data_IF_601346680176
#
_entry.id   IF_601346680176
#
_cell.length_a   1.000
_cell.length_b   1.000
_cell.length_c   1.000
_cell.angle_alpha   90.00
_cell.angle_beta   90.00
_cell.angle_gamma   90.00
#
_symmetry.space_group_name_H-M   'P 1'
#
loop_
_entity.id
_entity.type
_entity.pdbx_description
1 polymer ?
#
# COMPACT_ATOMS: atom_id res chain seq x y z
N UNK A 1 -38.53 -15.55 10.02
CA UNK A 1 -37.85 -16.43 8.79
C UNK A 1 -36.46 -16.55 9.80
N UNK A 2 -36.85 -18.11 9.91
CA UNK A 2 -35.64 -18.70 10.70
C UNK A 2 -33.78 -18.83 10.30
N UNK A 3 -33.49 -18.53 10.81
CA UNK A 3 -31.42 -18.80 10.14
C UNK A 3 -31.22 -20.04 9.73
N UNK A 4 -31.93 -20.95 10.03
CA UNK A 4 -32.19 -22.51 9.45
C UNK A 4 -32.08 -22.10 8.12
N UNK A 5 -32.88 -21.80 7.17
CA UNK A 5 -33.60 -21.47 5.85
C UNK A 5 -32.52 -20.91 4.57
N UNK A 6 -31.55 -19.95 5.77
CA UNK A 6 -30.52 -19.27 4.42
C UNK A 6 -29.52 -19.88 4.72
N UNK A 7 -29.30 -21.13 5.39
CA UNK A 7 -28.07 -21.96 5.19
C UNK A 7 -27.78 -23.32 4.31
N UNK A 8 -29.27 -23.11 3.73
CA UNK A 8 -29.32 -24.83 2.51
C UNK A 8 -28.80 -24.20 1.33
N UNK A 9 -29.02 -22.88 1.25
CA UNK A 9 -28.72 -22.35 -0.95
C UNK A 9 -27.27 -22.07 -1.10
N UNK A 10 -26.44 -22.64 0.47
CA UNK A 10 -24.80 -22.09 -0.17
C UNK A 10 -24.00 -23.14 0.14
N UNK A 11 -23.10 -23.71 -0.55
CA UNK A 11 -22.42 -24.73 0.24
C UNK A 11 -21.31 -24.39 1.30
N UNK A 12 -21.83 -24.60 2.38
CA UNK A 12 -21.22 -24.20 3.31
C UNK A 12 -19.88 -25.71 3.94
N UNK A 13 -19.01 -25.25 4.01
CA UNK A 13 -18.10 -26.40 4.59
C UNK A 13 -18.10 -26.02 6.36
N UNK A 14 -18.22 -26.28 6.92
CA UNK A 14 -18.61 -26.58 8.71
C UNK A 14 -17.39 -27.54 8.91
N UNK A 15 -16.67 -26.54 9.81
CA UNK A 15 -15.06 -26.51 10.08
C UNK A 15 -15.37 -26.67 11.92
N UNK A 16 -15.39 -28.02 12.66
CA UNK A 16 -15.56 -27.53 14.05
C UNK A 16 -14.43 -27.74 14.10
N UNK A 17 -13.47 -26.64 15.33
CA UNK A 17 -12.46 -26.92 16.08
C UNK A 17 -12.28 -27.55 17.50
N UNK A 18 -13.35 -27.88 18.01
CA UNK A 18 -13.36 -28.46 19.38
C UNK A 18 -13.64 -27.17 20.54
N UNK A 19 -13.89 -25.63 19.98
CA UNK A 19 -13.95 -25.19 20.61
C UNK A 19 -15.39 -24.23 20.29
N UNK A 20 -16.12 -23.47 20.89
CA UNK A 20 -17.94 -23.03 20.18
C UNK A 20 -17.49 -22.27 19.46
N UNK A 21 -16.54 -22.10 18.49
CA UNK A 21 -16.58 -21.42 17.57
C UNK A 21 -16.67 -21.94 15.67
N UNK A 22 -17.86 -21.14 15.34
CA UNK A 22 -18.19 -21.64 13.83
C UNK A 22 -17.78 -21.10 13.24
N UNK A 23 -17.13 -21.37 11.84
CA UNK A 23 -16.67 -20.73 10.55
C UNK A 23 -17.81 -21.21 9.39
N UNK A 24 -18.34 -19.83 9.19
CA UNK A 24 -19.61 -20.27 8.00
C UNK A 24 -18.41 -19.21 6.57
N UNK A 25 -17.94 -20.21 5.85
CA UNK A 25 -17.55 -19.89 4.58
C UNK A 25 -18.66 -19.46 3.42
N UNK A 26 -18.74 -18.15 3.17
CA UNK A 26 -20.01 -18.51 1.88
C UNK A 26 -19.52 -17.61 0.89
N UNK A 27 -19.37 -18.15 -0.79
CA UNK A 27 -18.90 -17.64 -1.83
C UNK A 27 -19.13 -16.27 -1.40
N UNK A 28 -18.16 -15.45 -1.10
CA UNK A 28 -17.23 -14.30 -0.98
C UNK A 28 -18.03 -13.51 0.62
N UNK A 29 -18.35 -14.34 1.16
CA UNK A 29 -18.66 -13.51 2.50
C UNK A 29 -18.01 -14.92 3.66
N UNK A 30 -17.47 -14.64 4.89
CA UNK A 30 -16.94 -15.70 5.87
C UNK A 30 -17.55 -14.62 7.22
N UNK A 31 -18.59 -15.51 7.92
CA UNK A 31 -18.81 -15.59 9.12
C UNK A 31 -18.46 -15.83 10.00
N UNK A 32 -17.70 -15.28 11.06
CA UNK A 32 -16.73 -15.88 12.17
C UNK A 32 -18.12 -15.52 13.12
N UNK A 33 -18.50 -16.89 13.40
CA UNK A 33 -19.00 -16.60 14.78
C UNK A 33 -18.50 -16.67 15.96
N UNK A 34 -17.68 -15.84 16.80
CA UNK A 34 -16.85 -15.69 18.34
C UNK A 34 -18.12 -16.18 19.42
N UNK A 35 -18.27 -17.27 20.07
CA UNK A 35 -18.73 -16.88 21.55
C UNK A 35 -17.54 -16.45 22.19
N UNK A 36 -17.06 -15.08 23.09
CA UNK A 36 -17.35 -14.70 24.38
C UNK A 36 -15.67 -15.45 24.88
N UNK A 37 -14.60 -15.62 23.99
CA UNK A 37 -13.61 -15.33 24.57
C UNK A 37 -12.48 -16.22 23.31
N UNK A 38 -11.95 -14.59 23.12
CA UNK A 38 -11.28 -14.72 21.67
C UNK A 38 -9.75 -15.22 22.23
N UNK A 39 -9.66 -16.94 22.02
CA UNK A 39 -8.12 -17.36 22.30
C UNK A 39 -7.33 -17.06 20.79
N UNK A 40 -5.77 -17.15 21.63
CA UNK A 40 -4.97 -16.51 20.10
C UNK A 40 -4.91 -17.55 19.16
N UNK A 41 -5.72 -18.53 19.41
CA UNK A 41 -5.84 -19.74 18.11
C UNK A 41 -6.83 -19.24 17.13
N UNK A 42 -7.88 -19.06 17.93
CA UNK A 42 -9.70 -18.83 17.29
C UNK A 42 -9.06 -16.95 16.08
N UNK A 43 -8.23 -16.39 17.52
CA UNK A 43 -7.56 -14.81 16.53
C UNK A 43 -6.66 -15.07 15.35
N UNK A 44 -6.31 -16.17 15.11
CA UNK A 44 -4.98 -16.63 14.25
C UNK A 44 -6.26 -16.93 13.37
N UNK A 45 -6.56 -17.68 13.38
CA UNK A 45 -7.57 -18.59 12.69
C UNK A 45 -8.21 -17.34 11.77
N UNK A 46 -8.77 -16.65 12.41
CA UNK A 46 -9.98 -14.89 11.35
C UNK A 46 -8.58 -14.44 11.05
N UNK A 47 -7.58 -14.21 11.12
CA UNK A 47 -6.44 -13.76 10.57
C UNK A 47 -6.08 -14.07 9.20
N UNK A 48 -6.20 -15.20 8.97
CA UNK A 48 -6.24 -16.21 7.42
C UNK A 48 -6.89 -15.63 6.67
N UNK A 49 -8.06 -15.15 6.90
CA UNK A 49 -8.93 -15.33 6.08
C UNK A 49 -9.35 -13.45 5.78
N UNK A 50 -8.67 -12.76 6.57
CA UNK A 50 -9.05 -11.37 5.81
C UNK A 50 -7.76 -11.05 4.85
N UNK A 51 -9.27 -11.43 3.89
CA UNK A 51 -8.78 -10.75 2.03
C UNK A 51 -8.78 -9.57 1.71
N UNK A 52 -8.13 -9.40 0.69
CA UNK A 52 -8.15 -7.78 0.52
C UNK A 52 -9.20 -7.21 0.40
N UNK A 53 -10.58 -8.16 0.21
CA UNK A 53 -11.88 -7.38 -0.32
C UNK A 53 -12.74 -6.79 1.01
N UNK A 54 -12.65 -8.06 2.13
CA UNK A 54 -12.63 -7.03 3.59
C UNK A 54 -12.84 -6.02 3.82
N UNK A 55 -11.56 -5.45 3.55
CA UNK A 55 -11.01 -4.08 4.39
C UNK A 55 -11.34 -3.22 3.81
N UNK A 56 -12.86 -2.71 3.91
CA UNK A 56 -13.22 -1.46 2.94
C UNK A 56 -12.29 -0.33 3.17
N UNK A 57 -11.99 0.24 2.29
CA UNK A 57 -10.86 1.79 2.37
C UNK A 57 -9.22 1.16 3.52
N UNK A 58 -8.72 1.45 2.45
CA UNK A 58 -7.48 1.32 3.35
C UNK A 58 -6.32 2.30 2.63
N UNK A 59 -7.03 3.41 2.96
CA UNK A 59 -6.35 4.96 2.37
C UNK A 59 -6.40 5.67 3.98
N UNK A 60 -5.14 5.64 4.44
CA UNK A 60 -4.77 6.22 5.40
C UNK A 60 -3.80 7.89 4.90
N UNK A 61 -3.45 8.70 6.17
CA UNK A 61 -2.76 9.86 5.58
C UNK A 61 -1.68 9.75 6.53
N UNK A 62 -0.59 9.56 5.94
CA UNK A 62 1.17 9.69 6.43
C UNK A 62 1.64 10.92 6.35
N UNK A 63 2.37 11.18 7.38
CA UNK A 63 3.74 12.16 7.10
C UNK A 63 4.34 11.76 5.88
N UNK A 64 5.45 12.61 5.30
CA UNK A 64 6.37 11.79 4.10
C UNK A 64 7.22 11.78 4.84
N UNK A 65 7.79 12.86 6.03
CA UNK A 65 8.77 11.64 6.57
C UNK A 65 9.11 10.94 7.68
N UNK A 66 7.93 10.23 7.60
CA UNK A 66 7.93 9.04 8.62
C UNK A 66 7.85 7.64 7.04
N UNK A 67 7.91 8.12 6.01
CA UNK A 67 7.88 7.05 4.90
C UNK A 67 9.47 6.42 4.88
N UNK A 68 9.68 4.75 5.33
CA UNK A 68 10.65 4.03 4.86
C UNK A 68 10.64 3.35 4.09
N UNK A 69 11.76 3.31 3.16
CA UNK A 69 11.54 1.72 2.22
C UNK A 69 12.18 0.90 2.70
N UNK A 70 11.21 -0.37 2.36
CA UNK A 70 11.62 -1.55 1.97
C UNK A 70 12.93 -2.23 1.71
N UNK A 71 13.74 -3.08 2.09
CA UNK A 71 15.00 -3.36 1.82
C UNK A 71 14.76 -4.82 1.44
N UNK A 72 14.84 -5.51 0.51
CA UNK A 72 15.47 -7.36 0.18
C UNK A 72 16.33 -7.30 0.61
N UNK A 73 17.11 -7.76 1.90
CA UNK A 73 18.16 -8.66 2.08
C UNK A 73 19.54 -9.08 0.99
N UNK A 74 18.71 -9.48 0.08
CA UNK A 74 19.42 -9.98 -0.91
C UNK A 74 20.05 -8.63 -1.93
N UNK A 75 21.12 -8.05 -1.35
CA UNK A 75 21.81 -6.99 -2.41
C UNK A 75 23.34 -7.48 -2.29
N UNK A 76 23.32 -8.86 -3.06
CA UNK A 76 24.66 -9.41 -3.62
C UNK A 76 24.07 -8.33 -5.03
N UNK A 77 25.59 -7.84 -5.25
CA UNK A 77 24.82 -6.61 -6.06
C UNK A 77 24.48 -6.94 -7.87
N UNK A 78 24.08 -7.77 -8.23
CA UNK A 78 23.81 -8.73 -9.59
C UNK A 78 22.32 -9.47 -9.60
N UNK A 79 21.28 -9.31 -8.32
CA UNK A 79 19.87 -9.83 -8.78
C UNK A 79 19.12 -8.81 -7.94
N UNK A 80 17.88 -8.55 -9.11
CA UNK A 80 17.07 -7.31 -8.78
C UNK A 80 16.01 -7.26 -7.85
N UNK A 81 15.67 -6.33 -7.28
CA UNK A 81 14.72 -6.10 -6.33
C UNK A 81 12.69 -6.56 -6.51
N UNK A 82 13.07 -7.84 -6.93
CA UNK A 82 12.22 -8.88 -7.46
C UNK A 82 11.55 -9.76 -6.26
N UNK A 83 10.47 -9.75 -5.52
CA UNK A 83 9.36 -10.03 -5.71
C UNK A 83 8.32 -9.64 -4.48
N UNK A 84 7.91 -8.31 -4.39
CA UNK A 84 7.49 -7.23 -3.57
C UNK A 84 5.65 -7.72 -3.61
N UNK A 85 5.35 -7.70 -5.35
CA UNK A 85 4.08 -7.67 -5.53
C UNK A 85 3.64 -8.70 -4.82
N UNK A 86 4.30 -9.90 -5.18
CA UNK A 86 4.03 -11.41 -4.63
C UNK A 86 3.82 -11.79 -3.17
N UNK A 87 4.47 -11.28 -2.21
CA UNK A 87 4.81 -11.22 -1.02
C UNK A 87 3.57 -10.97 -0.51
N UNK A 88 2.60 -9.56 -0.78
CA UNK A 88 1.83 -8.93 -0.35
C UNK A 88 0.62 -8.85 -1.02
N UNK A 89 0.41 -9.43 -2.48
CA UNK A 89 -0.92 -10.16 -3.41
C UNK A 89 -1.89 -10.92 -2.65
N UNK A 90 -1.12 -11.86 -1.67
CA UNK A 90 -2.01 -13.27 -1.44
C UNK A 90 -2.93 -12.50 -0.20
N UNK A 91 -2.22 -11.93 0.56
CA UNK A 91 -2.79 -11.78 2.34
C UNK A 91 -2.88 -10.16 2.65
N UNK A 92 -3.99 -9.87 3.54
CA UNK A 92 -3.75 -8.45 4.04
C UNK A 92 -3.22 -8.64 5.37
N UNK A 93 -2.86 -9.89 5.90
CA UNK A 93 -2.15 -9.79 7.48
C UNK A 93 -1.30 -10.83 6.64
N UNK A 94 0.00 -10.13 7.93
CA UNK A 94 1.42 -11.31 7.02
C UNK A 94 2.54 -11.04 8.91
N UNK A 95 2.79 -12.51 8.97
CA UNK A 95 3.51 -13.34 9.88
C UNK A 95 5.11 -12.71 9.36
N UNK A 96 5.79 -13.57 10.12
CA UNK A 96 7.27 -13.22 9.95
C UNK A 96 8.15 -12.12 10.33
N UNK A 97 9.39 -11.83 9.18
CA UNK A 97 10.34 -10.94 9.71
C UNK A 97 10.91 -10.08 8.58
N UNK A 98 9.61 -9.56 7.68
CA UNK A 98 9.64 -9.43 6.83
C UNK A 98 9.93 -7.60 6.75
N UNK A 99 9.31 -7.04 7.91
CA UNK A 99 9.49 -5.72 8.38
C UNK A 99 11.02 -5.70 9.31
N UNK A 100 11.99 -6.14 8.88
CA UNK A 100 13.56 -6.08 9.75
C UNK A 100 14.64 -5.34 9.10
N UNK A 101 14.03 -5.21 8.09
CA UNK A 101 14.78 -4.76 6.54
C UNK A 101 14.59 -3.33 5.97
N UNK A 102 14.51 -2.11 6.82
CA UNK A 102 14.35 -1.39 5.96
C UNK A 102 15.25 -0.37 6.32
N UNK A 103 14.98 0.63 5.29
CA UNK A 103 15.85 2.17 5.53
C UNK A 103 15.51 3.30 4.93
N UNK A 104 15.54 4.58 5.44
CA UNK A 104 15.22 5.90 4.75
C UNK A 104 14.92 5.44 2.82
N UNK A 105 14.03 6.39 2.85
CA UNK A 105 14.34 6.14 1.14
C UNK A 105 15.05 7.00 0.84
N UNK A 106 15.16 8.20 1.43
CA UNK A 106 16.46 9.66 0.98
C UNK A 106 17.45 9.80 2.05
N UNK A 107 18.75 9.33 2.01
CA UNK A 107 19.36 9.78 0.71
C UNK A 107 19.23 8.53 -0.17
N UNK A 108 19.58 6.70 0.04
CA UNK A 108 19.68 5.99 -0.54
C UNK A 108 19.00 5.32 -1.64
N UNK A 109 17.63 5.83 -1.98
CA UNK A 109 16.89 5.73 -3.24
C UNK A 109 16.84 6.46 -4.32
N UNK A 110 17.14 7.42 -3.71
CA UNK A 110 17.57 8.56 -5.23
C UNK A 110 19.03 8.45 -5.71
N UNK A 111 20.03 7.85 -5.37
CA UNK A 111 21.57 6.94 -5.97
C UNK A 111 21.34 5.72 -6.80
N UNK A 112 20.23 4.76 -6.66
CA UNK A 112 20.03 3.63 -7.14
C UNK A 112 19.90 4.13 -8.39
N UNK A 113 20.65 3.01 -9.58
CA UNK A 113 20.55 2.96 -11.18
C UNK A 113 19.41 2.14 -11.35
N UNK A 114 18.15 1.96 -10.65
CA UNK A 114 17.24 0.77 -10.98
C UNK A 114 16.23 1.88 -11.02
N UNK A 115 15.39 1.60 -12.34
CA UNK A 115 14.31 2.21 -13.17
C UNK A 115 13.65 2.80 -12.05
N UNK A 116 13.18 2.41 -10.84
CA UNK A 116 12.29 3.22 -9.77
C UNK A 116 12.76 3.72 -9.62
N UNK A 117 14.06 4.17 -9.15
CA UNK A 117 14.70 5.36 -8.61
C UNK A 117 14.88 6.04 -9.72
N UNK A 118 15.15 5.99 -11.12
CA UNK A 118 15.42 6.58 -12.11
C UNK A 118 13.68 7.47 -12.19
N UNK A 119 12.82 6.80 -11.91
CA UNK A 119 11.58 7.45 -12.28
C UNK A 119 11.07 8.51 -11.08
N UNK A 120 12.12 8.57 -9.80
CA UNK A 120 11.92 9.33 -8.64
C UNK A 120 12.75 10.48 -9.27
N UNK A 121 14.04 10.31 -9.44
CA UNK A 121 14.71 11.04 -10.03
C UNK A 121 14.96 12.08 -11.00
N UNK A 122 14.30 11.63 -11.73
CA UNK A 122 13.59 12.37 -13.28
C UNK A 122 12.87 13.68 -12.87
N UNK A 123 11.87 13.17 -11.44
CA UNK A 123 10.80 14.11 -11.29
C UNK A 123 11.45 15.06 -10.44
N UNK A 124 12.76 15.08 -9.64
CA UNK A 124 13.21 16.08 -9.08
C UNK A 124 14.03 16.41 -10.63
N UNK A 125 14.63 15.98 -11.39
CA UNK A 125 15.13 16.63 -12.14
C UNK A 125 14.77 17.83 -13.50
N UNK A 126 13.10 17.30 -13.11
CA UNK A 126 11.89 18.22 -14.13
C UNK A 126 11.41 19.54 -13.09
N UNK A 127 11.26 19.01 -11.91
CA UNK A 127 10.68 19.81 -10.85
C UNK A 127 10.90 20.57 -10.33
N UNK A 128 12.30 20.56 -9.35
CA UNK A 128 13.21 21.07 -9.07
C UNK A 128 14.49 21.33 -9.51
N UNK A 129 15.44 20.62 -10.53
CA UNK A 129 16.42 21.19 -11.13
C UNK A 129 16.19 21.70 -12.29
N UNK A 130 14.95 21.55 -12.84
CA UNK A 130 14.59 22.35 -14.03
C UNK A 130 14.86 21.68 -15.31
N UNK A 131 15.42 20.67 -15.17
CA UNK A 131 16.15 19.80 -16.70
C UNK A 131 14.95 19.98 -17.50
N UNK A 132 15.17 20.19 -18.85
CA UNK A 132 14.52 19.34 -19.63
C UNK A 132 13.98 18.14 -19.66
N UNK A 133 12.73 17.73 -19.99
CA UNK A 133 12.16 16.18 -19.55
C UNK A 133 12.93 15.37 -20.60
N UNK A 134 12.94 15.91 -22.27
CA UNK A 134 14.29 15.07 -23.12
C UNK A 134 15.68 14.73 -22.40
N UNK A 135 16.32 15.65 -21.41
CA UNK A 135 17.17 15.30 -20.98
C UNK A 135 17.17 14.56 -19.39
N UNK A 136 16.35 14.30 -19.09
CA UNK A 136 16.05 13.26 -17.68
C UNK A 136 16.33 12.01 -17.98
N UNK A 137 16.50 11.27 -17.00
CA UNK A 137 17.52 10.09 -16.78
C UNK A 137 16.21 8.81 -17.03
N UNK A 138 15.07 9.36 -17.17
CA UNK A 138 13.59 8.16 -17.27
C UNK A 138 13.60 8.54 -18.78
N UNK A 139 13.28 9.53 -19.57
CA UNK A 139 13.47 9.82 -20.79
C UNK A 139 14.89 9.12 -21.79
N UNK A 140 15.64 9.21 -20.91
CA UNK A 140 17.20 8.77 -22.09
C UNK A 140 17.04 7.09 -21.74
N UNK A 141 16.48 6.49 -20.95
CA UNK A 141 15.90 5.63 -20.53
C UNK A 141 15.19 4.68 -21.00
N UNK A 142 13.66 5.49 -21.36
CA UNK A 142 12.79 4.77 -22.27
C UNK A 142 13.17 4.83 -23.86
N UNK A 143 13.44 5.65 -24.31
CA UNK A 143 13.69 6.11 -25.71
C UNK A 143 14.56 4.94 -26.29
N UNK A 144 15.49 4.90 -25.40
CA UNK A 144 16.57 3.48 -25.97
C UNK A 144 16.19 2.13 -25.11
N UNK A 145 15.23 1.90 -24.61
CA UNK A 145 14.69 0.70 -24.26
C UNK A 145 15.40 -0.17 -23.09
N UNK A 146 16.41 0.86 -22.34
CA UNK A 146 17.25 0.63 -21.26
C UNK A 146 17.00 0.28 -20.22
N UNK A 147 17.76 0.14 -19.22
CA UNK A 147 17.51 0.06 -17.41
C UNK A 147 16.48 -1.11 -16.89
N UNK A 148 15.79 -1.85 -17.73
CA UNK A 148 14.81 -1.96 -17.41
C UNK A 148 13.13 -1.34 -17.80
N UNK A 149 13.30 -0.44 -18.61
CA UNK A 149 12.35 0.19 -19.19
C UNK A 149 11.73 -0.54 -20.81
N UNK A 150 10.55 -0.49 -20.96
CA UNK A 150 10.21 -0.68 -22.74
C UNK A 150 10.83 0.90 -23.44
N UNK A 151 11.11 0.16 -24.51
CA UNK A 151 11.28 1.16 -25.30
C UNK A 151 9.79 1.97 -25.73
N UNK A 152 9.94 3.37 -25.86
CA UNK A 152 9.16 4.68 -26.09
C UNK A 152 9.43 5.02 -26.94
N UNK A 153 8.16 5.57 -27.98
CA UNK A 153 8.11 6.51 -28.89
C UNK A 153 8.34 7.81 -28.44
N UNK A 154 9.12 8.63 -29.58
CA UNK A 154 8.83 10.74 -28.80
C UNK A 154 7.30 10.92 -28.20
N UNK A 155 6.76 10.44 -28.91
CA UNK A 155 4.96 10.87 -28.73
C UNK A 155 4.92 10.18 -27.57
N UNK A 156 4.88 8.78 -27.27
CA UNK A 156 4.71 8.64 -25.69
C UNK A 156 5.01 8.77 -24.93
N UNK A 157 6.29 9.43 -25.12
CA UNK A 157 7.05 10.14 -23.70
C UNK A 157 6.82 11.72 -23.91
N UNK A 158 6.29 12.05 -24.66
CA UNK A 158 5.46 13.53 -24.54
C UNK A 158 4.37 13.62 -24.35
N UNK A 159 3.26 12.83 -24.17
CA UNK A 159 2.21 12.64 -23.57
C UNK A 159 2.41 12.56 -22.39
N UNK A 160 3.15 11.00 -21.80
CA UNK A 160 3.60 10.77 -20.72
C UNK A 160 4.19 11.91 -19.64
N UNK A 161 5.06 12.55 -19.89
CA UNK A 161 5.38 14.40 -19.44
C UNK A 161 4.56 15.30 -19.27
N UNK A 162 4.03 15.64 -20.28
CA UNK A 162 2.89 16.16 -20.33
C UNK A 162 1.69 16.23 -19.08
N UNK A 163 1.65 14.53 -18.96
CA UNK A 163 0.43 13.87 -17.77
C UNK A 163 1.62 14.33 -16.46
N UNK A 164 2.52 14.13 -16.37
CA UNK A 164 3.23 14.24 -15.28
C UNK A 164 3.31 15.85 -14.99
N UNK A 165 3.13 16.86 -15.62
CA UNK A 165 3.26 17.77 -14.91
C UNK A 165 1.80 18.61 -15.00
N UNK A 166 1.09 17.89 -15.46
CA UNK A 166 -0.31 18.30 -14.88
C UNK A 166 -0.20 17.75 -13.56
N UNK A 167 -0.52 16.47 -13.32
CA UNK A 167 0.07 15.73 -12.16
C UNK A 167 0.60 16.82 -10.73
N UNK A 168 1.79 17.66 -11.89
CA UNK A 168 2.15 18.78 -10.62
C UNK A 168 1.58 19.32 -10.58
N UNK A 169 1.24 20.29 -11.56
CA UNK A 169 0.76 21.20 -10.95
C UNK A 169 -0.34 21.14 -10.14
N UNK A 170 -1.65 20.70 -10.71
CA UNK A 170 -2.64 20.16 -9.55
C UNK A 170 -2.39 20.07 -8.08
N UNK A 171 -1.10 19.14 -7.60
CA UNK A 171 -1.24 18.54 -6.31
C UNK A 171 -0.35 20.01 -5.55
N UNK A 172 0.23 20.84 -6.33
CA UNK A 172 0.38 22.23 -6.30
C UNK A 172 -0.03 23.54 -6.17
N UNK A 173 -1.38 23.08 -6.65
CA UNK A 173 -2.68 23.74 -6.67
C UNK A 173 -3.75 23.40 -5.65
N UNK A 174 -3.83 22.54 -5.35
CA UNK A 174 -4.68 22.12 -4.88
C UNK A 174 -4.75 20.93 -3.77
N UNK A 175 -3.25 20.76 -3.62
CA UNK A 175 -2.52 20.36 -2.65
C UNK A 175 -2.60 18.36 -2.94
N UNK A 176 -2.29 17.22 -2.22
CA UNK A 176 -2.17 16.03 -2.57
C UNK A 176 -3.84 15.42 -2.60
N UNK A 177 -4.40 15.02 -3.53
CA UNK A 177 -5.72 14.61 -3.43
C UNK A 177 -5.55 12.61 -3.66
N UNK A 178 -6.48 12.25 -2.89
CA UNK A 178 -6.37 10.84 -3.24
C UNK A 178 -6.83 10.45 -4.73
N UNK A 179 -6.98 9.02 -5.18
CA UNK A 179 -7.52 8.91 -6.38
C UNK A 179 -8.84 8.71 -5.95
N UNK A 180 -9.32 8.30 -4.91
CA UNK A 180 -11.03 8.24 -4.46
C UNK A 180 -11.42 9.75 -4.60
N UNK A 181 -10.83 11.01 -3.85
CA UNK A 181 -11.03 11.95 -3.82
C UNK A 181 -11.05 12.69 -5.43
N UNK A 182 -10.34 12.24 -6.46
CA UNK A 182 -10.00 12.56 -7.62
C UNK A 182 -11.37 12.22 -8.40
N UNK A 183 -11.91 11.11 -7.57
CA UNK A 183 -13.28 10.50 -8.44
C UNK A 183 -12.68 10.05 -9.86
N UNK A 184 -11.97 9.27 -9.76
CA UNK A 184 -10.93 8.74 -10.93
C UNK A 184 -11.79 7.33 -10.95
N UNK A 185 -12.36 7.14 -12.70
CA UNK A 185 -12.66 5.92 -12.63
C UNK A 185 -12.26 5.59 -13.95
N UNK A 186 -11.58 3.81 -13.77
CA UNK A 186 -11.99 3.17 -12.28
C UNK A 186 -11.20 3.38 -11.14
N UNK A 187 -11.50 3.58 -9.90
CA UNK A 187 -10.72 4.07 -9.12
C UNK A 187 -9.24 3.21 -8.58
N UNK A 188 -8.18 3.47 -9.52
CA UNK A 188 -7.12 2.76 -9.24
C UNK A 188 -6.28 2.96 -7.98
N UNK A 189 -6.48 2.02 -7.31
CA UNK A 189 -5.22 2.09 -6.23
C UNK A 189 -4.18 1.75 -6.64
N UNK A 190 -4.26 1.13 -7.75
CA UNK A 190 -2.69 0.63 -8.41
C UNK A 190 -2.00 1.96 -8.47
N UNK A 191 -1.99 3.15 -8.58
CA UNK A 191 -1.37 4.47 -8.56
C UNK A 191 -1.33 5.13 -7.49
N UNK A 192 -1.70 4.86 -6.40
CA UNK A 192 -1.74 5.50 -4.96
C UNK A 192 -0.13 4.81 -4.16
N UNK A 193 0.58 6.04 -3.36
CA UNK A 193 1.37 5.27 -2.83
C UNK A 193 1.43 4.21 -2.17
N UNK A 194 1.91 3.12 -1.96
CA UNK A 194 1.80 1.29 -1.55
C UNK A 194 2.58 1.49 -0.22
N UNK A 195 1.86 1.50 0.55
CA UNK A 195 2.78 0.76 2.06
C UNK A 195 2.15 -0.31 2.67
N UNK A 196 3.06 -1.11 3.91
CA UNK A 196 2.99 -1.69 4.32
C UNK A 196 2.78 -1.76 5.85
N UNK A 197 2.48 -2.19 6.86
CA UNK A 197 2.34 -1.64 8.35
C UNK A 197 3.45 -2.38 8.70
N UNK A 198 4.60 -2.24 9.69
CA UNK A 198 5.49 -2.97 10.80
C UNK A 198 5.12 -3.61 11.56
N UNK A 199 5.39 -4.13 12.18
CA UNK A 199 4.71 -4.86 13.54
C UNK A 199 4.24 -3.94 15.05
N UNK A 200 4.81 -2.48 14.77
CA UNK A 200 4.73 -1.54 15.12
C UNK A 200 3.91 -0.44 14.50
N UNK A 201 2.93 -0.76 13.14
CA UNK A 201 2.14 0.33 12.82
C UNK A 201 3.03 0.89 12.19
N UNK A 202 4.27 0.91 11.96
CA UNK A 202 4.70 2.26 10.89
C UNK A 202 4.58 1.98 9.50
N UNK A 203 4.58 3.17 8.56
CA UNK A 203 4.25 2.48 7.14
C UNK A 203 5.62 2.31 6.53
N UNK A 204 6.08 1.55 5.89
CA UNK A 204 7.15 1.22 4.70
C UNK A 204 6.76 0.49 3.60
N UNK A 205 6.94 2.17 2.91
CA UNK A 205 6.96 2.46 1.60
C UNK A 205 6.89 1.18 0.38
N UNK A 206 6.54 0.57 -0.16
CA UNK A 206 6.62 -0.04 -1.73
C UNK A 206 7.25 0.63 -2.67
N UNK A 207 8.38 0.40 -2.77
CA UNK A 207 9.79 1.04 -4.14
C UNK A 207 8.76 1.05 -5.54
N UNK A 208 7.55 0.32 -5.42
CA UNK A 208 7.36 -0.25 -7.04
C UNK A 208 5.94 0.80 -7.12
N UNK A 209 5.52 1.64 -6.10
CA UNK A 209 4.46 2.40 -6.06
C UNK A 209 4.36 3.79 -6.24
N UNK A 210 3.73 4.42 -7.18
CA UNK A 210 3.67 6.05 -7.26
C UNK A 210 5.08 7.33 -7.27
N UNK A 211 5.88 6.81 -7.32
CA UNK A 211 7.48 6.94 -7.48
C UNK A 211 7.44 8.50 -7.89
N UNK A 212 6.55 8.91 -8.74
CA UNK A 212 6.57 10.32 -9.31
C UNK A 212 5.70 11.09 -8.15
N UNK A 213 4.68 10.89 -7.92
CA UNK A 213 3.93 11.31 -6.67
C UNK A 213 4.65 11.74 -5.73
N UNK A 214 5.20 10.75 -4.97
CA UNK A 214 5.68 10.79 -3.46
C UNK A 214 7.02 11.64 -4.25
N UNK A 215 8.30 11.66 -4.93
CA UNK A 215 8.93 12.51 -5.62
C UNK A 215 7.94 13.89 -5.39
N UNK A 216 6.91 14.55 -6.25
CA UNK A 216 6.25 15.58 -6.44
C UNK A 216 5.91 15.98 -4.99
N UNK A 217 5.50 15.03 -4.13
CA UNK A 217 5.22 15.71 -2.47
C UNK A 217 6.27 15.63 -1.46
N UNK A 218 7.63 15.37 -1.94
CA UNK A 218 9.16 16.03 -1.74
C UNK A 218 9.39 17.20 -1.44
N UNK A 219 9.07 17.68 -2.96
CA UNK A 219 9.45 18.67 -4.19
C UNK A 219 8.72 19.85 -3.55
N UNK A 220 7.26 19.96 -2.95
CA UNK A 220 6.03 20.68 -2.88
C UNK A 220 6.55 20.60 -1.42
N UNK A 221 7.20 20.38 -0.07
CA UNK A 221 7.21 19.97 1.09
C UNK A 221 5.86 19.95 1.71
N UNK A 222 4.95 18.46 0.78
CA UNK A 222 3.87 18.48 1.66
C UNK A 222 3.82 17.53 3.06
N UNK A 223 3.21 17.89 3.74
CA UNK A 223 3.50 17.37 4.76
C UNK A 223 3.02 15.72 4.90
N UNK A 224 1.62 15.66 4.78
CA UNK A 224 0.50 14.30 4.56
C UNK A 224 0.66 13.77 3.46
N UNK A 225 0.50 12.62 3.17
CA UNK A 225 0.06 12.09 1.91
C UNK A 225 -0.62 10.93 2.10
N UNK A 226 -1.83 10.73 1.50
CA UNK A 226 -2.85 9.49 0.95
C UNK A 226 -1.51 8.25 0.41
N UNK A 227 -1.81 7.17 1.57
CA UNK A 227 -1.05 6.45 1.14
C UNK A 227 -2.18 4.89 1.35
N UNK A 228 -1.50 3.74 0.76
CA UNK A 228 -2.95 2.47 0.27
C UNK A 228 -1.82 1.50 1.03
N UNK A 229 -2.37 0.73 2.32
CA UNK A 229 -2.08 -0.41 2.97
C UNK A 229 -2.37 -1.12 2.54
N UNK A 230 -1.42 -2.01 1.68
CA UNK A 230 -1.14 -3.17 0.90
C UNK A 230 -1.67 -4.57 1.71
N UNK A 231 -0.48 -4.35 3.12
CA UNK A 231 -0.48 -5.17 3.57
C UNK A 231 -0.01 -4.77 5.22
N UNK A 232 -0.47 -5.69 6.55
CA UNK A 232 -0.32 -5.25 8.34
C UNK A 232 0.42 -6.57 8.74
N UNK A 233 1.56 -5.94 9.64
CA UNK A 233 2.21 -7.09 10.20
C UNK A 233 0.70 -7.42 11.40
N UNK A 234 1.08 -9.17 11.37
CA UNK A 234 0.32 -9.80 12.47
C UNK A 234 0.55 -9.17 13.80
N UNK A 235 1.67 -8.73 14.47
CA UNK A 235 2.13 -8.41 15.78
C UNK A 235 1.46 -6.90 16.00
N UNK A 236 1.22 -6.22 14.92
CA UNK A 236 0.44 -4.86 14.89
C UNK A 236 -1.06 -4.79 15.27
N UNK A 237 -1.79 -5.94 14.15
CA UNK A 237 -3.24 -6.29 14.57
C UNK A 237 -3.73 -6.58 15.59
N UNK A 238 -2.58 -7.71 16.59
CA UNK A 238 -2.81 -7.83 17.66
C UNK A 238 -3.10 -7.01 19.28
N UNK A 239 -1.79 -5.90 18.72
CA UNK A 239 -1.82 -4.88 19.38
C UNK A 239 -2.95 -4.07 19.54
N UNK A 240 -3.45 -3.69 17.89
CA UNK A 240 -4.79 -2.71 18.16
C UNK A 240 -6.51 -3.77 18.42
N UNK A 241 -5.81 -4.76 18.24
CA UNK A 241 -7.50 -5.66 18.64
C UNK A 241 -7.12 -5.52 20.22
N UNK A 242 -6.22 -5.39 20.75
CA UNK A 242 -6.01 -5.54 22.29
C UNK A 242 -6.42 -3.98 22.36
N UNK A 243 -6.20 -2.54 22.16
CA UNK A 243 -6.42 -1.89 22.65
C UNK A 243 -7.68 -1.24 22.02
N UNK A 244 -8.46 -2.17 21.17
CA UNK A 244 -9.41 -1.34 20.95
C UNK A 244 -10.81 -2.58 21.41
N UNK A 245 -10.28 -3.45 22.29
CA UNK A 245 -11.13 -4.33 22.80
C UNK A 245 -12.20 -4.74 21.60
N UNK A 246 -11.62 -5.11 20.65
CA UNK A 246 -12.75 -5.28 19.45
C UNK A 246 -11.98 -6.67 18.72
N UNK A 247 -13.18 -7.26 17.56
CA UNK A 247 -12.63 -8.15 16.34
C UNK A 247 -11.48 -7.49 15.24
N UNK A 248 -10.75 -8.15 14.62
CA UNK A 248 -10.00 -7.58 13.63
C UNK A 248 -10.06 -6.66 12.61
N UNK A 249 -11.56 -6.58 12.15
CA UNK A 249 -11.70 -6.02 11.27
C UNK A 249 -12.30 -4.48 11.93
N UNK A 250 -12.74 -4.69 13.02
CA UNK A 250 -13.30 -3.68 13.14
C UNK A 250 -12.25 -2.73 14.31
N UNK A 251 -11.11 -3.58 14.70
CA UNK A 251 -10.13 -2.63 15.30
C UNK A 251 -9.33 -1.83 14.18
N UNK A 252 -9.06 -2.80 12.67
CA UNK A 252 -8.40 -1.77 11.83
C UNK A 252 -9.27 -0.80 11.21
N UNK A 253 -10.66 -0.94 11.05
CA UNK A 253 -11.31 0.06 10.89
C UNK A 253 -11.33 1.55 11.78
N UNK A 254 -11.68 1.30 13.23
CA UNK A 254 -11.22 2.02 14.12
C UNK A 254 -10.33 3.15 14.14
N UNK A 255 -9.21 1.82 13.97
CA UNK A 255 -7.69 2.79 13.78
C UNK A 255 -7.25 3.88 12.48
N UNK A 256 -7.70 3.29 11.71
CA UNK A 256 -7.80 3.65 10.43
C UNK A 256 -8.41 4.80 10.65
N UNK A 257 -9.85 5.06 11.21
CA UNK A 257 -10.63 6.44 11.17
C UNK A 257 -10.06 7.25 12.03
N UNK A 258 -9.13 6.71 12.88
CA UNK A 258 -8.91 7.73 14.03
C UNK A 258 -7.17 8.53 13.65
N UNK A 259 -6.78 7.57 12.68
CA UNK A 259 -5.56 7.91 12.03
C UNK A 259 -6.02 9.13 10.84
N UNK A 260 -7.36 8.92 10.19
CA UNK A 260 -7.22 9.83 9.58
C UNK A 260 -8.29 11.12 9.76
N UNK A 261 -8.92 10.96 11.25
CA UNK A 261 -9.17 12.49 11.66
C UNK A 261 -8.26 13.18 12.37
N UNK A 262 -6.76 12.80 12.68
CA UNK A 262 -6.28 13.72 12.95
C UNK A 262 -5.88 14.79 11.67
N UNK A 263 -5.93 13.90 10.31
CA UNK A 263 -5.93 14.99 8.89
C UNK A 263 -7.17 16.21 8.78
N UNK A 264 -8.33 15.08 8.95
CA UNK A 264 -8.71 16.11 8.74
C UNK A 264 -9.58 17.09 9.20
N UNK A 265 -8.76 17.41 10.80
CA UNK A 265 -8.76 18.44 11.66
C UNK A 265 -7.75 19.84 11.25
N UNK A 266 -7.09 19.56 10.02
CA UNK A 266 -6.16 20.60 9.66
C UNK A 266 -6.40 21.14 8.70
#
# INVERSE_FOLDING_TARGET
MKLENAVRATTLKKFSTGINDIILAAKNCLYLFMYKACSLISLKLSLIFLTQDLVSNRVIYVKVRDLYLYLTESISSDQPLLEWQNLFNNSFVKDGSWDKNVRLIVPHYYNQHHKRAISYRSTFQLFKEKINYVDCDEYQSKIKGSNGFAKMTESELNERYEKLKSIYQSIKSDGYKSQKDLNAKPCHWKDEIKVVLDRKGKPIKLAQSANHRFAIAQILNIEYVPVYVLAIHEGWLLEICKQHNSEPLLAIKKHFDNINSVYEKK
#
